data_IF_564712063727
#
_entry.id   IF_564712063727
#
_cell.length_a   1.000
_cell.length_b   1.000
_cell.length_c   1.000
_cell.angle_alpha   90.00
_cell.angle_beta   90.00
_cell.angle_gamma   90.00
#
_symmetry.space_group_name_H-M   'P 1'
#
loop_
_entity.id
_entity.type
_entity.pdbx_description
1 polymer ?
#
# COMPACT_ATOMS: atom_id res chain seq x y z
N UNK A 1 11.13 -9.28 1.13
CA UNK A 1 10.32 -8.51 2.41
C UNK A 1 10.51 -9.25 4.22
N UNK A 2 10.79 -10.71 4.17
CA UNK A 2 11.04 -11.35 5.37
C UNK A 2 12.24 -11.04 6.00
N UNK A 3 13.15 -10.82 5.72
CA UNK A 3 14.45 -10.51 6.37
C UNK A 3 14.09 -8.55 6.43
N UNK A 4 13.82 -7.77 5.54
CA UNK A 4 13.93 -6.67 6.01
C UNK A 4 12.89 -6.37 7.25
N UNK A 5 11.45 -6.85 7.41
CA UNK A 5 10.42 -6.97 8.15
C UNK A 5 11.38 -7.08 9.35
N UNK A 6 12.19 -7.99 9.46
CA UNK A 6 12.66 -8.34 10.94
C UNK A 6 13.29 -7.25 11.90
N UNK A 7 13.67 -6.03 10.71
CA UNK A 7 14.03 -4.94 11.62
C UNK A 7 13.36 -3.97 12.54
N UNK A 8 11.80 -3.80 11.92
CA UNK A 8 11.02 -2.92 12.50
C UNK A 8 10.75 -4.43 13.88
N UNK A 9 10.11 -5.38 13.94
CA UNK A 9 9.94 -6.56 14.77
C UNK A 9 11.08 -6.23 16.13
N UNK A 10 12.39 -6.40 15.43
CA UNK A 10 13.67 -6.43 16.52
C UNK A 10 13.55 -5.27 17.32
N UNK A 11 13.13 -3.90 16.57
CA UNK A 11 12.60 -2.43 17.40
C UNK A 11 12.28 -2.60 18.33
N UNK A 12 10.74 -3.37 17.79
CA UNK A 12 9.24 -3.45 18.91
C UNK A 12 9.61 -4.24 19.74
N UNK A 13 10.42 -5.42 19.52
CA UNK A 13 10.94 -6.29 20.91
C UNK A 13 11.84 -5.55 22.04
N UNK A 14 12.54 -4.63 21.53
CA UNK A 14 13.49 -3.95 22.44
C UNK A 14 12.38 -2.77 23.12
N UNK A 15 11.69 -2.01 22.29
CA UNK A 15 10.80 -1.23 22.99
C UNK A 15 10.04 -1.86 24.39
N UNK A 16 9.39 -2.82 23.44
CA UNK A 16 8.71 -3.79 24.32
C UNK A 16 9.01 -4.35 25.69
N UNK A 17 10.63 -4.67 25.45
CA UNK A 17 11.15 -5.29 26.68
C UNK A 17 11.94 -4.42 27.88
N UNK A 18 12.11 -3.54 27.14
CA UNK A 18 12.76 -2.03 28.05
C UNK A 18 11.19 -1.11 28.75
N UNK A 19 9.99 -1.23 28.29
CA UNK A 19 8.97 -0.86 28.75
C UNK A 19 8.62 -1.59 29.70
N UNK A 20 8.53 -3.16 29.52
CA UNK A 20 7.89 -4.23 30.47
C UNK A 20 9.10 -3.76 31.75
N UNK A 21 10.13 -4.11 31.58
CA UNK A 21 11.51 -3.64 32.55
C UNK A 21 11.18 -2.68 33.48
N UNK A 22 10.99 -1.54 32.51
CA UNK A 22 10.63 -0.37 33.80
C UNK A 22 9.50 -0.33 34.70
N UNK A 23 8.54 -0.88 34.12
CA UNK A 23 7.15 -1.03 34.72
C UNK A 23 7.35 -2.04 35.85
N UNK A 24 7.86 -3.03 35.62
CA UNK A 24 7.92 -4.31 36.81
C UNK A 24 9.37 -4.00 37.65
N UNK A 25 9.81 -2.83 37.61
CA UNK A 25 11.04 -2.59 38.93
C UNK A 25 10.30 -2.05 39.70
N UNK A 26 8.88 -2.13 40.21
CA UNK A 26 8.07 -1.74 41.21
C UNK A 26 8.79 -2.08 42.19
N UNK A 27 9.69 -0.79 42.90
CA UNK A 27 10.06 -0.97 44.27
C UNK A 27 11.26 -0.41 45.00
N UNK A 28 11.24 0.30 45.42
CA UNK A 28 12.38 0.44 46.53
C UNK A 28 14.55 0.83 46.20
N UNK A 29 14.47 2.20 45.76
CA UNK A 29 15.58 3.01 46.05
C UNK A 29 15.63 4.14 45.07
N UNK A 30 16.31 5.19 45.59
CA UNK A 30 16.69 6.64 45.13
C UNK A 30 17.40 6.45 44.21
N UNK A 31 18.48 5.36 43.70
CA UNK A 31 19.50 4.91 43.02
C UNK A 31 19.08 4.32 41.67
N UNK A 32 18.17 3.50 41.94
CA UNK A 32 16.87 2.91 40.51
C UNK A 32 15.90 3.75 39.49
N UNK A 33 16.17 5.30 40.13
CA UNK A 33 15.53 6.01 39.38
C UNK A 33 16.12 6.49 37.76
N UNK A 34 17.36 6.61 38.30
CA UNK A 34 18.40 6.63 37.18
C UNK A 34 18.14 5.79 36.21
N UNK A 35 18.59 4.31 36.34
CA UNK A 35 18.17 3.19 35.74
C UNK A 35 16.95 3.08 34.42
N UNK A 36 15.63 3.13 35.77
CA UNK A 36 14.27 3.46 35.32
C UNK A 36 14.69 4.63 34.17
N UNK A 37 15.33 5.56 34.01
CA UNK A 37 15.09 6.91 32.96
C UNK A 37 15.79 6.64 31.77
N UNK A 38 16.75 5.52 32.17
CA UNK A 38 17.61 5.02 30.93
C UNK A 38 16.48 4.44 30.30
N UNK A 39 15.73 2.97 30.92
CA UNK A 39 15.33 2.47 29.70
C UNK A 39 14.49 3.01 29.47
N UNK A 40 13.56 3.92 30.00
CA UNK A 40 12.86 4.80 29.49
C UNK A 40 12.92 5.88 28.04
N UNK A 41 14.48 5.56 28.07
CA UNK A 41 14.69 6.77 26.89
C UNK A 41 15.01 5.63 26.12
N UNK A 42 15.92 4.80 26.83
CA UNK A 42 16.45 3.40 25.22
C UNK A 42 14.52 2.83 24.63
N UNK A 43 13.39 2.79 25.74
CA UNK A 43 12.43 2.37 25.10
C UNK A 43 11.82 3.64 23.56
N UNK A 44 11.86 4.90 24.45
CA UNK A 44 11.34 5.49 23.58
C UNK A 44 12.30 5.97 21.92
N UNK A 45 13.48 5.81 22.19
CA UNK A 45 14.02 5.96 21.26
C UNK A 45 14.19 4.62 20.04
N UNK A 46 14.10 3.01 20.46
CA UNK A 46 13.32 2.05 19.97
C UNK A 46 12.37 2.03 19.34
N UNK A 47 11.23 2.56 19.74
CA UNK A 47 9.91 2.73 19.40
C UNK A 47 9.90 4.05 17.99
N UNK A 48 10.61 4.68 18.41
CA UNK A 48 10.77 5.86 17.19
C UNK A 48 11.54 4.81 16.10
N UNK A 49 12.87 4.41 16.11
CA UNK A 49 13.68 3.31 15.43
C UNK A 49 12.04 2.61 14.81
N UNK A 50 11.35 1.75 15.73
CA UNK A 50 10.32 1.07 14.72
C UNK A 50 9.46 2.02 14.04
N UNK A 51 9.16 2.84 14.40
CA UNK A 51 7.84 3.28 13.23
C UNK A 51 8.71 3.69 12.15
N UNK A 52 9.99 4.28 11.93
CA UNK A 52 10.48 4.89 10.98
C UNK A 52 10.81 3.25 9.89
N UNK A 53 11.34 2.20 10.23
CA UNK A 53 11.91 1.08 10.19
C UNK A 53 10.36 0.54 9.38
N UNK A 54 9.20 0.32 9.76
CA UNK A 54 7.88 -0.09 9.64
C UNK A 54 7.54 0.44 8.53
N UNK A 55 7.70 2.02 8.56
CA UNK A 55 7.28 2.94 6.56
C UNK A 55 8.06 2.68 5.94
N UNK A 56 9.50 2.61 6.34
CA UNK A 56 10.49 2.47 5.47
C UNK A 56 10.15 0.40 4.76
N UNK A 57 9.64 -0.45 5.34
CA UNK A 57 9.62 -1.32 4.40
C UNK A 57 8.03 -1.05 4.33
N UNK A 58 7.41 -0.68 4.23
CA UNK A 58 6.19 -0.34 3.67
C UNK A 58 6.18 0.34 2.63
N UNK A 59 6.53 1.18 2.39
CA UNK A 59 7.25 1.80 0.96
C UNK A 59 7.95 0.82 0.17
N UNK A 60 9.20 0.20 0.45
CA UNK A 60 10.16 -0.55 -0.29
C UNK A 60 8.67 -1.50 -0.76
N UNK A 61 7.59 -2.46 -0.08
CA UNK A 61 6.72 -3.31 -0.58
C UNK A 61 6.01 -2.53 -1.75
N UNK A 62 5.47 -1.34 -1.64
CA UNK A 62 5.15 -0.66 -2.67
C UNK A 62 5.57 -0.22 -3.97
N UNK A 63 7.09 0.12 -3.85
CA UNK A 63 8.01 0.18 -4.94
C UNK A 63 8.01 -1.30 -5.72
N UNK A 64 8.41 -2.43 -4.70
CA UNK A 64 8.55 -3.43 -5.59
C UNK A 64 7.44 -3.61 -6.33
N UNK A 65 5.83 -3.47 -6.27
CA UNK A 65 4.97 -3.68 -6.79
C UNK A 65 4.42 -2.93 -7.83
N UNK A 66 5.26 -1.56 -7.69
CA UNK A 66 5.08 -0.80 -9.04
C UNK A 66 6.06 -1.03 -10.09
N UNK A 67 7.14 -1.50 -9.39
CA UNK A 67 8.34 -2.11 -10.87
C UNK A 67 8.05 -3.09 -11.45
N UNK A 68 7.12 -3.71 -10.19
CA UNK A 68 6.88 -5.52 -11.26
C UNK A 68 5.70 -5.19 -12.31
N UNK A 69 5.02 -4.41 -11.74
CA UNK A 69 3.81 -4.04 -12.75
C UNK A 69 4.56 -3.14 -14.03
N UNK A 70 5.35 -2.16 -13.92
CA UNK A 70 5.80 -1.77 -15.16
C UNK A 70 6.67 -2.58 -15.80
N UNK A 71 7.56 -3.36 -15.70
CA UNK A 71 8.78 -4.72 -15.60
C UNK A 71 7.40 -4.93 -16.92
N UNK A 72 6.24 -5.61 -16.09
CA UNK A 72 5.70 -6.56 -16.78
C UNK A 72 4.97 -6.43 -18.08
N UNK A 73 4.20 -5.17 -18.03
CA UNK A 73 3.70 -4.16 -18.80
C UNK A 73 4.70 -3.88 -19.81
N UNK A 74 5.80 -3.85 -20.33
CA UNK A 74 6.99 -3.56 -21.15
C UNK A 74 7.35 -4.69 -21.43
N UNK A 75 7.78 -5.74 -21.22
CA UNK A 75 8.07 -6.88 -21.37
C UNK A 75 6.73 -7.68 -22.05
N UNK A 76 5.86 -7.69 -21.46
CA UNK A 76 4.30 -8.13 -22.57
C UNK A 76 4.02 -7.20 -23.50
N UNK A 77 4.17 -6.00 -23.91
CA UNK A 77 3.80 -5.11 -24.83
C UNK A 77 2.03 -5.06 -24.60
N UNK A 78 1.71 -5.23 -23.48
CA UNK A 78 0.37 -5.32 -23.36
C UNK A 78 -0.32 -4.56 -21.83
N UNK A 79 -0.33 -3.71 -21.70
CA UNK A 79 0.08 -2.82 -20.44
C UNK A 79 -1.57 -2.77 -20.35
N UNK A 80 -2.44 -2.97 -21.33
CA UNK A 80 -4.12 -2.62 -20.81
C UNK A 80 -4.43 -3.69 -20.53
N UNK A 81 -4.36 -5.25 -20.88
CA UNK A 81 -4.31 -6.60 -20.82
C UNK A 81 -3.87 -6.36 -19.08
N UNK A 82 -2.81 -5.55 -18.17
CA UNK A 82 -2.80 -5.87 -17.32
C UNK A 82 -3.76 -4.89 -16.11
N UNK A 83 -4.26 -3.63 -16.58
CA UNK A 83 -5.46 -2.58 -16.13
C UNK A 83 -6.20 -3.52 -15.92
N UNK A 84 -7.07 -4.16 -17.05
CA UNK A 84 -8.60 -4.92 -16.77
C UNK A 84 -7.98 -5.67 -16.21
N UNK A 85 -6.93 -7.06 -15.67
CA UNK A 85 -6.83 -8.18 -15.48
C UNK A 85 -6.54 -7.46 -13.92
N UNK A 86 -6.23 -6.25 -13.28
CA UNK A 86 -6.08 -5.65 -11.95
C UNK A 86 -7.60 -5.11 -11.93
N UNK A 87 -7.85 -4.36 -12.50
CA UNK A 87 -9.21 -3.79 -12.48
C UNK A 87 -10.42 -5.08 -11.81
N UNK A 88 -10.76 -6.33 -12.74
CA UNK A 88 -11.88 -6.97 -12.49
C UNK A 88 -10.93 -8.05 -11.45
N UNK A 89 -9.53 -8.36 -10.61
CA UNK A 89 -9.41 -8.81 -9.46
C UNK A 89 -9.69 -8.00 -8.11
N UNK A 90 -9.52 -6.32 -8.48
CA UNK A 90 -9.74 -5.73 -7.44
C UNK A 90 -11.46 -5.93 -6.90
N UNK A 91 -12.11 -5.30 -8.48
CA UNK A 91 -13.09 -5.77 -8.05
C UNK A 91 -13.90 -7.08 -7.45
N UNK A 92 -13.65 -8.53 -8.12
CA UNK A 92 -13.98 -9.58 -7.31
C UNK A 92 -13.54 -9.39 -6.28
N UNK A 93 -12.36 -9.15 -5.27
CA UNK A 93 -11.85 -9.12 -4.13
C UNK A 93 -12.69 -8.22 -3.41
N UNK A 94 -13.33 -7.21 -3.51
CA UNK A 94 -14.17 -6.19 -2.69
C UNK A 94 -15.67 -6.53 -2.73
N UNK A 95 -16.14 -7.64 -3.66
CA UNK A 95 -17.24 -8.46 -3.41
C UNK A 95 -17.38 -9.82 -2.80
N UNK A 96 -16.08 -10.26 -2.56
CA UNK A 96 -15.88 -11.71 -2.16
C UNK A 96 -16.32 -11.26 -0.51
N UNK A 97 -17.41 -11.99 0.06
CA UNK A 97 -17.54 -12.36 2.00
C UNK A 97 -16.48 -13.00 2.21
N UNK A 98 -15.74 -14.10 1.99
CA UNK A 98 -14.20 -14.47 1.93
C UNK A 98 -13.27 -14.25 1.26
N UNK A 99 -12.34 -13.58 1.06
CA UNK A 99 -11.57 -13.45 0.13
C UNK A 99 -10.34 -14.28 0.54
N UNK A 100 -10.04 -14.87 -0.69
CA UNK A 100 -8.95 -15.73 -0.86
C UNK A 100 -7.55 -15.48 0.17
N UNK A 101 -7.16 -16.04 1.18
CA UNK A 101 -5.90 -15.86 1.79
C UNK A 101 -4.83 -15.75 1.01
N UNK A 102 -4.82 -16.47 0.06
CA UNK A 102 -3.96 -16.68 -0.98
C UNK A 102 -3.39 -15.01 -1.96
N UNK A 103 -4.30 -14.07 -2.40
CA UNK A 103 -4.45 -12.96 -3.21
C UNK A 103 -3.19 -12.40 -2.18
N UNK A 104 -3.31 -12.04 -1.07
CA UNK A 104 -3.01 -11.33 -0.02
C UNK A 104 -1.22 -11.97 0.43
N UNK A 105 -1.19 -13.27 0.17
CA UNK A 105 0.34 -14.40 0.45
C UNK A 105 0.85 -13.86 -1.06
N UNK A 106 0.47 -14.08 -1.99
CA UNK A 106 1.19 -14.28 -3.43
C UNK A 106 1.27 -12.40 -3.66
N UNK A 107 1.23 -11.68 -2.87
CA UNK A 107 1.32 -9.96 -3.08
C UNK A 107 0.85 -9.52 -4.68
N UNK A 108 -0.72 -10.31 -4.84
CA UNK A 108 -1.60 -9.99 -6.09
C UNK A 108 -2.26 -8.34 -5.59
N UNK A 109 -2.87 -8.71 -4.99
CA UNK A 109 -3.91 -7.50 -4.08
C UNK A 109 -4.20 -7.52 -2.47
N UNK A 110 -4.48 -6.72 -1.72
CA UNK A 110 -4.84 -6.89 -0.63
C UNK A 110 -6.64 -6.66 -0.73
N UNK A 111 -7.18 -7.99 -0.35
CA UNK A 111 -8.50 -7.54 -0.01
C UNK A 111 -9.68 -6.48 0.71
N UNK A 112 -8.56 -6.14 2.12
CA UNK A 112 -8.97 -5.41 2.62
C UNK A 112 -8.91 -3.86 1.63
N UNK A 113 -8.05 -3.87 1.34
CA UNK A 113 -7.36 -2.26 0.86
C UNK A 113 -8.97 -2.34 -0.99
N UNK A 114 -8.83 -3.29 -1.48
CA UNK A 114 -9.97 -3.77 -2.67
C UNK A 114 -11.04 -3.24 -2.10
N UNK A 115 -12.12 -3.79 -1.39
CA UNK A 115 -13.27 -2.86 -0.41
C UNK A 115 -13.48 -2.07 -0.28
N UNK A 116 -12.67 -1.03 0.11
CA UNK A 116 -12.27 0.02 0.31
C UNK A 116 -12.46 0.83 -0.84
N UNK A 117 -11.68 0.77 -1.72
CA UNK A 117 -11.34 1.27 -2.87
C UNK A 117 -12.52 1.16 -4.40
N UNK A 118 -13.26 0.04 -3.82
CA UNK A 118 -14.56 0.09 -4.48
C UNK A 118 -15.75 0.72 -3.79
N UNK A 119 -15.38 0.60 -2.89
CA UNK A 119 -16.63 1.50 -1.66
C UNK A 119 -16.81 2.45 -2.07
N UNK A 120 -15.82 3.57 -2.30
CA UNK A 120 -15.56 5.45 -2.66
C UNK A 120 -16.07 5.26 -4.05
N UNK A 121 -15.79 4.50 -4.93
CA UNK A 121 -16.34 4.21 -6.13
C UNK A 121 -17.37 4.28 -6.22
N UNK A 122 -18.23 3.08 -5.61
CA UNK A 122 -19.73 2.71 -5.73
C UNK A 122 -20.57 4.18 -5.02
N UNK A 123 -19.91 4.70 -3.66
CA UNK A 123 -20.13 6.04 -3.00
C UNK A 123 -20.93 6.83 -4.34
N UNK A 124 -19.54 7.19 -5.23
CA UNK A 124 -19.92 8.11 -6.11
C UNK A 124 -20.10 7.51 -7.79
N UNK A 125 -20.88 6.40 -7.47
CA UNK A 125 -21.35 5.55 -9.09
C UNK A 125 -22.13 6.63 -9.89
N UNK A 126 -22.96 7.45 -9.52
CA UNK A 126 -23.76 8.51 -10.19
C UNK A 126 -22.73 9.83 -10.84
N UNK A 127 -21.36 9.75 -10.48
CA UNK A 127 -20.58 10.24 -11.48
C UNK A 127 -19.82 9.60 -12.50
N UNK A 128 -20.02 8.34 -12.74
CA UNK A 128 -18.84 7.78 -12.99
C UNK A 128 -19.97 7.00 -14.15
N UNK A 129 -21.21 6.24 -13.65
CA UNK A 129 -22.30 6.19 -14.61
C UNK A 129 -22.86 6.79 -15.77
N UNK A 130 -22.02 6.56 -17.13
CA UNK A 130 -21.86 7.59 -17.99
C UNK A 130 -22.44 7.16 -18.97
N UNK A 131 -23.17 6.30 -18.73
CA UNK A 131 -24.75 5.89 -19.78
C UNK A 131 -25.97 5.85 -18.77
N UNK A 132 -25.60 6.10 -17.46
CA UNK A 132 -26.87 6.09 -16.31
C UNK A 132 -27.93 4.38 -16.52
N UNK A 133 -26.73 3.49 -17.06
CA UNK A 133 -28.14 2.53 -16.84
C UNK A 133 -27.99 1.80 -15.74
N UNK A 134 -27.27 2.26 -14.69
CA UNK A 134 -27.36 2.13 -13.03
C UNK A 134 -26.38 0.65 -12.77
N UNK A 135 -25.45 0.57 -13.59
CA UNK A 135 -24.54 -0.07 -13.26
C UNK A 135 -22.89 0.36 -14.08
N UNK A 136 -21.63 -0.49 -13.68
CA UNK A 136 -20.05 -0.02 -14.00
C UNK A 136 -20.15 -0.86 -14.81
N UNK A 137 -19.87 -0.38 -16.45
CA UNK A 137 -18.90 -1.40 -17.13
C UNK A 137 -17.35 -1.08 -16.89
N UNK A 138 -16.45 -2.31 -17.47
CA UNK A 138 -15.31 -2.75 -17.36
C UNK A 138 -14.74 -0.98 -17.42
N UNK A 139 -14.77 -0.34 -18.55
CA UNK A 139 -14.23 1.15 -19.30
C UNK A 139 -14.81 1.87 -17.99
N UNK A 140 -15.97 2.06 -17.40
CA UNK A 140 -16.49 2.92 -16.81
C UNK A 140 -15.80 2.84 -14.90
N UNK A 141 -15.86 1.52 -14.87
CA UNK A 141 -14.99 1.37 -13.94
C UNK A 141 -13.31 1.92 -13.71
N UNK A 142 -12.72 1.45 -14.56
CA UNK A 142 -10.99 1.72 -15.31
C UNK A 142 -11.45 3.38 -15.12
N UNK A 143 -12.39 4.05 -15.41
CA UNK A 143 -11.86 5.52 -15.42
C UNK A 143 -12.44 6.03 -14.22
N UNK A 144 -12.88 5.33 -13.45
CA UNK A 144 -13.61 5.87 -12.02
C UNK A 144 -12.17 5.49 -11.37
N UNK A 145 -11.35 4.25 -11.43
CA UNK A 145 -10.53 4.18 -10.66
C UNK A 145 -9.48 5.03 -11.29
N UNK A 146 -9.17 5.25 -12.59
CA UNK A 146 -8.17 6.61 -13.14
C UNK A 146 -8.17 8.30 -12.02
N UNK A 147 -9.92 8.27 -12.10
CA UNK A 147 -9.86 9.71 -11.25
C UNK A 147 -9.41 9.75 -10.33
N UNK A 148 -9.76 8.39 -9.59
CA UNK A 148 -9.86 8.43 -7.85
C UNK A 148 -8.51 8.48 -7.79
N UNK A 149 -6.90 7.71 -8.17
CA UNK A 149 -5.66 8.03 -8.15
C UNK A 149 -5.51 9.11 -8.22
N UNK A 150 -5.94 10.02 -9.12
CA UNK A 150 -5.44 11.80 -8.71
C UNK A 150 -6.25 12.34 -8.12
N UNK A 151 -7.04 11.85 -6.65
CA UNK A 151 -7.88 12.28 -5.51
C UNK A 151 -6.40 12.23 -4.40
N UNK A 152 -6.57 13.53 -3.76
CA UNK A 152 -5.64 13.74 -2.76
C UNK A 152 -5.80 13.22 -1.49
N UNK A 153 -7.12 12.94 -1.09
CA UNK A 153 -7.14 11.76 -0.22
C UNK A 153 -6.95 10.33 -0.60
N UNK A 154 -6.34 9.81 -1.66
CA UNK A 154 -5.76 8.49 -1.71
C UNK A 154 -4.15 8.93 -1.11
N UNK A 155 -3.64 9.74 -0.81
CA UNK A 155 -2.48 10.15 -0.84
C UNK A 155 -1.88 10.03 0.74
N UNK A 156 -2.78 10.05 1.41
CA UNK A 156 -2.89 9.64 2.76
C UNK A 156 -2.58 8.78 3.36
N UNK A 157 -4.10 7.47 2.81
CA UNK A 157 -4.45 6.55 3.10
C UNK A 157 -3.00 5.18 2.58
N UNK A 158 -2.11 6.09 1.71
CA UNK A 158 -1.19 4.99 1.16
C UNK A 158 0.03 4.90 2.17
N UNK A 159 0.04 6.06 3.38
CA UNK A 159 1.41 5.80 4.02
C UNK A 159 1.29 4.59 4.50
N UNK A 160 0.08 3.92 5.29
CA UNK A 160 -0.21 2.93 6.16
C UNK A 160 -0.64 1.70 5.52
N UNK A 161 -0.40 1.87 4.18
CA UNK A 161 -1.06 0.29 3.49
C UNK A 161 0.76 -0.43 2.77
N UNK A 162 0.37 -1.60 2.64
CA UNK A 162 1.55 -2.76 2.78
C UNK A 162 1.94 -2.92 0.82
N UNK A 163 0.55 -2.48 0.52
CA UNK A 163 0.43 -2.29 -1.20
C UNK A 163 -0.28 -0.94 -1.63
N UNK A 164 0.21 -0.72 -2.68
CA UNK A 164 0.03 0.45 -3.77
C UNK A 164 -1.23 0.89 -3.91
N UNK A 165 -2.42 1.52 -3.82
CA UNK A 165 -3.68 0.88 -4.14
C UNK A 165 -3.89 0.68 -5.66
N UNK A 166 -4.83 0.18 -5.87
CA UNK A 166 -5.25 -0.38 -7.05
C UNK A 166 -4.86 0.75 -8.21
N UNK A 167 -5.83 2.21 -8.08
CA UNK A 167 -6.21 2.78 -9.19
C UNK A 167 -4.77 3.47 -9.03
N UNK A 168 -3.60 3.30 -8.67
CA UNK A 168 -1.96 4.10 -9.04
C UNK A 168 -1.51 3.34 -9.91
N UNK A 169 -1.64 1.62 -9.53
CA UNK A 169 -0.89 0.58 -10.17
C UNK A 169 -1.58 0.77 -11.88
N UNK A 170 -2.97 1.14 -11.76
CA UNK A 170 -3.95 1.18 -12.99
C UNK A 170 -3.33 2.95 -14.05
N UNK A 171 -2.96 3.55 -13.59
CA UNK A 171 -2.59 5.12 -13.72
C UNK A 171 -1.15 4.84 -14.14
N UNK A 172 -0.37 4.39 -13.47
CA UNK A 172 1.09 3.69 -14.12
C UNK A 172 0.65 3.16 -14.99
N UNK A 173 0.35 2.20 -15.22
CA UNK A 173 0.11 1.28 -16.57
C UNK A 173 -0.21 2.02 -17.51
N UNK A 174 -1.45 2.84 -17.39
CA UNK A 174 -1.58 3.84 -18.65
C UNK A 174 -0.95 4.53 -19.16
N UNK A 175 -0.25 5.16 -17.93
CA UNK A 175 1.06 6.15 -18.71
C UNK A 175 2.41 5.23 -19.37
N UNK A 176 2.48 3.70 -18.89
CA UNK A 176 3.21 2.76 -19.99
C UNK A 176 2.57 2.95 -21.20
N UNK A 177 0.99 2.67 -21.09
CA UNK A 177 0.91 2.39 -22.55
C UNK A 177 0.92 3.42 -23.56
N UNK A 178 0.49 4.88 -22.96
CA UNK A 178 0.86 5.95 -23.66
C UNK A 178 2.37 6.07 -24.16
N UNK A 179 3.33 5.30 -23.75
CA UNK A 179 4.88 5.57 -23.56
C UNK A 179 4.74 4.98 -24.80
N UNK A 180 4.50 3.61 -25.09
CA UNK A 180 4.69 2.59 -25.39
C UNK A 180 4.06 2.99 -26.89
N UNK A 181 2.53 3.21 -27.05
CA UNK A 181 1.99 3.63 -28.42
C UNK A 181 2.53 4.81 -29.12
N UNK A 182 3.01 6.23 -28.26
CA UNK A 182 4.08 7.28 -28.75
C UNK A 182 5.32 6.53 -29.31
N UNK A 183 6.10 5.82 -29.17
CA UNK A 183 7.47 5.53 -29.03
C UNK A 183 8.45 6.15 -28.32
N UNK A 184 7.90 7.04 -27.51
CA UNK A 184 8.57 8.02 -26.72
C UNK A 184 8.30 7.54 -25.21
N UNK A 185 10.18 7.18 -24.87
CA UNK A 185 10.12 6.84 -23.67
C UNK A 185 10.73 7.92 -22.86
N UNK A 186 10.34 8.21 -21.60
CA UNK A 186 10.25 9.41 -20.59
C UNK A 186 11.14 8.89 -19.44
N UNK A 187 11.84 8.98 -18.92
CA UNK A 187 12.61 8.19 -17.64
C UNK A 187 11.97 9.19 -16.18
N UNK A 188 11.77 10.20 -16.99
CA UNK A 188 10.78 11.30 -15.77
C UNK A 188 9.67 11.01 -15.53
N UNK A 189 8.86 10.28 -16.09
CA UNK A 189 7.37 9.97 -15.62
C UNK A 189 7.19 8.84 -15.36
N UNK A 190 7.84 7.61 -15.68
CA UNK A 190 7.61 6.39 -14.97
C UNK A 190 7.42 6.35 -13.47
N UNK A 191 8.18 7.06 -12.59
CA UNK A 191 7.79 7.18 -11.58
C UNK A 191 7.19 8.15 -10.70
N UNK A 192 6.58 9.03 -11.20
CA UNK A 192 5.46 10.07 -10.91
C UNK A 192 4.94 9.64 -10.02
N UNK A 193 4.19 8.85 -10.23
CA UNK A 193 3.23 7.77 -9.44
C UNK A 193 3.50 7.02 -8.50
N UNK A 194 4.58 6.81 -8.29
CA UNK A 194 5.55 5.21 -7.27
C UNK A 194 5.55 5.91 -5.53
#
# INVERSE_FOLDING_TARGET
>A
MTVLSALPLLAYLIARGTWEVARFSRSSKKEEGSIRAAFLAIGIISYIVYIISLLCVMKLSRLREHYADAYSAYVTGSPRNLQSALTKITYGLSLSSKPPSGARAFYIEDPAMAKQEIQVIVEKKEEYDLDKDGVLDERELELAMEKEAKSTWSKINTWFSTHPPTFRRILLLHEIEEEIDSGTYTNDRVYAHV
#
